data_IF_742223874980
#
_entry.id   IF_742223874980
#
_cell.length_a   1.000
_cell.length_b   1.000
_cell.length_c   1.000
_cell.angle_alpha   90.00
_cell.angle_beta   90.00
_cell.angle_gamma   90.00
#
_symmetry.space_group_name_H-M   'P 1'
#
loop_
_entity.id
_entity.type
_entity.pdbx_description
1 polymer ?
#
# COMPACT_ATOMS: atom_id res chain seq x y z
N UNK A 1 0.14 1.76 27.49
CA UNK A 1 -0.42 1.67 26.01
C UNK A 1 -0.54 0.47 25.65
N UNK A 2 -1.89 -0.15 25.61
CA UNK A 2 -2.43 -0.98 24.96
C UNK A 2 -1.99 -0.91 23.57
N UNK A 3 -0.99 -2.20 23.48
CA UNK A 3 -0.44 -2.60 22.06
C UNK A 3 -1.43 -2.97 21.29
N UNK A 4 -1.84 -2.22 19.92
CA UNK A 4 -2.90 -2.04 19.03
C UNK A 4 -2.59 -3.55 18.17
N UNK A 5 -3.32 -4.40 18.39
CA UNK A 5 -3.80 -6.19 17.79
C UNK A 5 -3.73 -5.58 16.33
N UNK A 6 -2.41 -6.59 15.76
CA UNK A 6 -2.04 -6.47 14.46
C UNK A 6 -3.19 -6.92 13.77
N UNK A 7 -3.27 -6.61 11.93
CA UNK A 7 -4.10 -6.82 11.14
C UNK A 7 -4.01 -8.22 10.82
N UNK A 8 -2.74 -9.00 10.78
CA UNK A 8 -2.51 -9.87 10.46
C UNK A 8 -1.34 -10.25 11.79
N UNK A 9 -1.68 -11.60 12.28
CA UNK A 9 -1.36 -12.20 13.16
C UNK A 9 0.20 -13.23 12.23
N UNK A 10 1.21 -12.83 12.79
CA UNK A 10 2.39 -13.77 12.56
C UNK A 10 2.62 -14.91 13.66
N UNK A 11 2.31 -16.03 12.79
CA UNK A 11 2.44 -17.79 13.82
C UNK A 11 3.83 -17.73 13.96
N UNK A 12 4.06 -18.34 14.71
CA UNK A 12 5.73 -19.24 15.50
C UNK A 12 6.32 -19.19 13.68
N UNK A 13 6.11 -20.62 12.77
CA UNK A 13 6.41 -21.09 11.96
C UNK A 13 6.38 -19.74 11.06
N UNK A 14 6.35 -18.35 11.20
CA UNK A 14 5.90 -17.31 10.30
C UNK A 14 5.11 -17.12 9.26
N UNK A 15 3.91 -18.01 9.23
CA UNK A 15 3.01 -18.22 8.36
C UNK A 15 1.96 -16.59 8.98
N UNK A 16 1.43 -15.93 7.89
CA UNK A 16 0.20 -14.99 8.36
C UNK A 16 -1.23 -15.25 8.33
N UNK A 17 -1.88 -14.73 9.46
CA UNK A 17 -3.11 -15.49 9.94
C UNK A 17 -4.31 -13.51 9.59
N UNK A 18 -5.18 -13.53 8.49
CA UNK A 18 -5.32 -12.55 8.54
C UNK A 18 -6.87 -12.33 9.56
N UNK A 19 -7.13 -11.53 10.12
CA UNK A 19 -8.30 -10.95 11.12
C UNK A 19 -8.95 -10.72 9.94
N UNK A 20 -10.87 -10.32 10.85
CA UNK A 20 -11.36 -9.80 9.80
C UNK A 20 -11.23 -8.32 9.35
N UNK A 21 -10.47 -7.61 9.43
CA UNK A 21 -10.09 -6.43 9.41
C UNK A 21 -9.33 -6.42 8.37
N UNK A 22 -8.87 -7.65 7.62
CA UNK A 22 -7.58 -7.55 6.85
C UNK A 22 -8.30 -7.47 5.39
N UNK A 23 -10.27 -7.34 4.97
CA UNK A 23 -10.92 -8.01 3.86
C UNK A 23 -10.35 -6.44 2.53
N UNK A 24 -10.71 -6.29 1.91
CA UNK A 24 -11.26 -5.59 0.87
C UNK A 24 -12.42 -5.74 0.73
N UNK A 25 -12.97 -4.97 -0.14
CA UNK A 25 -14.54 -4.12 -0.79
C UNK A 25 -15.00 -5.71 -1.79
N UNK A 26 -13.85 -6.44 -2.17
CA UNK A 26 -14.41 -7.54 -3.69
C UNK A 26 -14.50 -8.80 -2.76
N UNK A 27 -14.38 -9.12 -1.43
CA UNK A 27 -14.75 -10.95 -1.87
C UNK A 27 -13.61 -11.06 -0.84
N UNK A 28 -12.31 -10.41 -1.03
CA UNK A 28 -11.08 -10.87 -0.67
C UNK A 28 -10.50 -10.13 0.93
N UNK A 29 -9.19 -10.63 0.76
CA UNK A 29 -8.63 -9.59 1.08
C UNK A 29 -7.88 -8.55 0.68
N UNK A 30 -7.51 -7.21 0.98
CA UNK A 30 -7.33 -5.93 0.56
C UNK A 30 -5.82 -6.34 -0.09
N UNK A 31 -5.79 -6.12 -1.63
CA UNK A 31 -4.70 -5.77 -2.69
C UNK A 31 -3.28 -5.07 -1.76
N UNK A 32 -3.57 -4.29 -1.17
CA UNK A 32 -2.19 -3.38 -0.48
C UNK A 32 -1.61 -3.81 0.79
N UNK A 33 -2.45 -4.67 1.53
CA UNK A 33 -2.31 -5.67 2.99
C UNK A 33 -1.57 -6.95 2.09
N UNK A 34 -2.19 -7.43 1.29
CA UNK A 34 -1.73 -8.75 0.49
C UNK A 34 0.09 -8.51 0.20
N UNK A 35 -0.08 -7.16 -0.84
CA UNK A 35 0.95 -6.76 -0.86
C UNK A 35 2.48 -6.50 -0.06
N UNK A 36 2.11 -6.22 1.42
CA UNK A 36 2.89 -5.19 2.10
C UNK A 36 3.39 -6.23 3.02
N UNK A 37 2.58 -7.69 3.27
CA UNK A 37 2.93 -8.55 4.39
C UNK A 37 4.47 -9.44 3.27
N UNK A 38 4.02 -9.26 1.79
CA UNK A 38 4.92 -9.73 1.18
C UNK A 38 6.19 -8.91 1.17
N UNK A 39 5.90 -7.83 0.95
CA UNK A 39 6.94 -6.71 0.99
C UNK A 39 7.73 -6.77 2.70
N UNK A 40 6.97 -7.11 3.66
CA UNK A 40 7.81 -6.74 4.98
C UNK A 40 8.20 -8.14 5.31
N UNK A 41 8.44 -9.72 4.23
CA UNK A 41 9.34 -10.56 4.20
C UNK A 41 10.49 -10.08 3.75
N UNK A 42 10.48 -9.43 2.28
CA UNK A 42 11.44 -9.08 1.31
C UNK A 42 12.27 -8.02 2.09
N UNK A 43 11.41 -7.19 3.08
CA UNK A 43 12.28 -5.69 3.46
C UNK A 43 13.62 -6.63 4.92
N UNK A 44 12.88 -7.54 5.45
CA UNK A 44 13.81 -8.39 6.64
C UNK A 44 14.46 -8.65 5.93
N UNK A 45 14.51 -9.72 5.03
CA UNK A 45 15.70 -10.39 4.16
C UNK A 45 16.14 -9.76 3.48
N UNK A 46 16.06 -8.26 2.61
CA UNK A 46 17.09 -7.52 2.34
C UNK A 46 17.72 -6.60 3.12
N UNK A 47 17.69 -6.61 4.54
CA UNK A 47 17.89 -5.56 5.26
C UNK A 47 19.27 -4.80 5.51
N UNK A 48 20.06 -4.98 4.89
CA UNK A 48 21.44 -4.53 4.46
C UNK A 48 21.58 -4.18 3.01
N UNK A 49 20.38 -4.06 1.94
CA UNK A 49 20.65 -4.01 0.55
C UNK A 49 20.18 -2.40 0.64
N UNK A 50 19.53 -2.05 1.51
CA UNK A 50 19.60 -0.24 0.96
C UNK A 50 18.51 0.30 1.53
N UNK A 51 17.62 1.47 1.08
CA UNK A 51 16.07 1.52 0.79
C UNK A 51 15.03 1.03 -0.45
N UNK A 52 13.88 0.60 0.30
CA UNK A 52 13.27 0.41 -1.20
C UNK A 52 12.95 1.29 -2.05
N UNK A 53 12.98 1.27 -3.58
CA UNK A 53 12.75 2.56 -4.09
C UNK A 53 11.68 2.25 -5.16
N UNK A 54 11.57 1.06 -5.79
CA UNK A 54 10.68 0.67 -6.56
C UNK A 54 9.76 -0.62 -6.21
N UNK A 55 8.68 -0.81 -5.73
CA UNK A 55 7.88 -1.87 -5.65
C UNK A 55 7.09 -2.05 -6.90
N UNK A 56 6.76 -3.86 -6.96
CA UNK A 56 5.56 -4.15 -8.21
C UNK A 56 5.58 -4.82 -7.76
N UNK A 57 3.99 -5.06 -7.48
CA UNK A 57 2.66 -5.84 -7.47
C UNK A 57 1.71 -6.53 -8.26
N UNK A 58 1.30 -7.58 -8.58
CA UNK A 58 0.74 -8.33 -9.13
C UNK A 58 -0.37 -9.71 -8.34
N UNK A 59 -1.51 -9.27 -8.36
CA UNK A 59 -2.65 -9.79 -7.87
C UNK A 59 -2.89 -10.93 -8.80
N UNK A 60 -3.10 -11.88 -8.30
CA UNK A 60 -3.52 -13.04 -9.37
C UNK A 60 -4.44 -13.78 -9.49
N UNK A 61 -5.14 -13.55 -8.53
CA UNK A 61 -6.83 -14.02 -8.10
C UNK A 61 -7.05 -13.42 -6.48
N UNK A 62 -8.17 -13.09 -6.34
CA UNK A 62 -8.45 -12.43 -4.78
C UNK A 62 -8.05 -14.17 -3.80
N UNK A 63 -7.45 -12.78 -2.88
CA UNK A 63 -7.28 -13.87 -1.53
C UNK A 63 -8.55 -14.05 -0.68
N UNK A 64 -8.74 -15.08 -0.80
CA UNK A 64 -9.79 -16.16 0.02
C UNK A 64 -9.44 -17.17 0.71
N UNK A 65 -8.00 -17.04 1.80
CA UNK A 65 -7.21 -18.09 1.83
C UNK A 65 -8.11 -19.26 2.85
N UNK A 66 -7.84 -20.15 2.58
CA UNK A 66 -7.97 -21.74 2.99
C UNK A 66 -7.19 -22.11 4.40
N UNK A 67 -6.02 -21.75 4.24
CA UNK A 67 -5.19 -21.81 5.23
C UNK A 67 -4.11 -20.82 5.62
N UNK A 68 -3.69 -20.63 6.65
CA UNK A 68 -2.34 -19.86 7.37
C UNK A 68 -1.51 -19.33 5.78
N UNK A 69 -1.22 -18.05 5.45
CA UNK A 69 -0.68 -17.68 4.43
C UNK A 69 0.86 -17.76 4.61
N UNK A 70 1.60 -18.19 3.64
CA UNK A 70 2.62 -18.35 3.85
C UNK A 70 3.43 -17.12 2.59
N UNK A 71 4.81 -16.89 3.16
CA UNK A 71 5.19 -15.66 1.81
C UNK A 71 6.91 -16.37 1.68
N UNK A 72 6.62 -16.94 0.36
CA UNK A 72 8.12 -17.12 -0.28
C UNK A 72 9.38 -15.92 -0.50
N UNK A 73 10.19 -15.91 -0.12
CA UNK A 73 11.42 -14.54 -0.72
C UNK A 73 12.29 -15.31 -1.70
N UNK A 74 12.95 -14.68 -2.70
CA UNK A 74 14.51 -14.93 -2.89
C UNK A 74 15.01 -13.68 -3.51
N UNK A 75 16.40 -13.29 -3.36
CA UNK A 75 17.14 -12.42 -4.02
C UNK A 75 17.22 -12.88 -5.61
N UNK A 76 16.71 -11.81 -6.37
CA UNK A 76 16.94 -12.35 -8.03
C UNK A 76 18.33 -12.01 -8.43
N UNK A 77 18.58 -10.56 -7.78
CA UNK A 77 19.67 -10.05 -8.00
C UNK A 77 20.48 -9.09 -6.90
N UNK A 78 21.70 -10.37 -6.45
CA UNK A 78 22.28 -9.25 -5.58
C UNK A 78 23.03 -8.04 -6.36
N UNK A 79 23.37 -7.14 -5.45
CA UNK A 79 24.11 -6.39 -6.06
C UNK A 79 24.48 -5.45 -5.13
N UNK A 80 25.84 -5.01 -5.07
CA UNK A 80 26.96 -3.53 -3.95
C UNK A 80 25.90 -2.05 -4.09
N UNK A 81 25.45 -1.86 -4.91
CA UNK A 81 24.60 -0.40 -4.91
C UNK A 81 22.95 -1.04 -5.39
N UNK A 82 22.86 -1.86 -5.66
CA UNK A 82 21.38 -2.19 -6.64
C UNK A 82 20.94 -3.74 -6.11
N UNK A 83 20.21 -4.00 -5.25
CA UNK A 83 19.89 -5.58 -5.34
C UNK A 83 18.01 -5.46 -5.82
N UNK A 84 17.74 -6.70 -6.56
CA UNK A 84 15.94 -6.43 -6.62
C UNK A 84 15.97 -8.43 -5.83
N UNK A 85 15.02 -8.07 -5.11
CA UNK A 85 14.58 -9.04 -4.18
C UNK A 85 13.02 -9.57 -5.06
N UNK A 86 12.63 -10.78 -4.99
CA UNK A 86 10.93 -11.17 -5.71
C UNK A 86 10.80 -12.38 -3.97
N UNK A 87 9.06 -11.73 -3.94
CA UNK A 87 8.69 -12.93 -3.18
C UNK A 87 7.32 -12.70 -3.90
N UNK A 88 6.66 -14.02 -3.03
CA UNK A 88 5.03 -14.41 -3.46
C UNK A 88 4.29 -14.72 -2.40
N UNK A 89 3.09 -14.74 -2.35
CA UNK A 89 2.24 -15.60 -1.17
C UNK A 89 1.26 -16.21 -1.47
N UNK A 90 1.47 -17.19 -1.14
CA UNK A 90 0.38 -18.43 -0.90
C UNK A 90 -0.04 -19.04 0.68
N UNK A 91 -1.38 -20.13 -0.21
CA UNK A 91 -2.00 -20.82 0.73
C UNK A 91 -1.45 -22.02 0.30
N UNK A 92 -1.83 -23.58 0.88
CA UNK A 92 -1.38 -24.46 0.59
C UNK A 92 -0.80 -25.08 -0.84
N UNK A 93 -1.99 -24.05 -2.14
CA UNK A 93 -1.43 -24.99 -3.38
C UNK A 93 -1.71 -24.00 -4.25
N UNK A 94 -1.91 -22.43 -3.99
CA UNK A 94 -1.97 -21.58 -4.57
C UNK A 94 -1.45 -20.20 -4.41
N UNK A 95 -0.95 -19.71 -5.58
CA UNK A 95 -0.33 -18.61 -5.36
C UNK A 95 -1.33 -17.02 -5.54
N UNK A 96 -1.18 -16.63 -4.92
CA UNK A 96 -2.19 -15.12 -4.52
C UNK A 96 -1.75 -13.98 -5.39
N UNK A 97 -0.23 -13.73 -5.12
CA UNK A 97 0.79 -12.60 -5.37
C UNK A 97 1.78 -12.69 -5.19
N UNK A 98 2.71 -11.70 -6.29
CA UNK A 98 3.63 -11.45 -6.51
C UNK A 98 4.19 -10.24 -6.20
N UNK A 99 5.29 -10.21 -5.73
CA UNK A 99 5.86 -8.82 -5.24
C UNK A 99 7.54 -8.43 -5.54
N UNK A 100 7.70 -7.62 -6.55
CA UNK A 100 9.24 -7.58 -6.93
C UNK A 100 9.40 -6.18 -6.53
N UNK A 101 10.78 -5.91 -5.25
CA UNK A 101 11.31 -4.48 -4.85
C UNK A 101 12.70 -4.56 -5.18
N UNK A 102 13.02 -3.40 -5.68
CA UNK A 102 14.62 -2.85 -5.94
C UNK A 102 14.97 -2.26 -4.76
N UNK A 103 15.80 -2.24 -4.05
CA UNK A 103 17.03 -1.87 -3.32
C UNK A 103 17.80 -0.82 -3.68
N UNK A 104 17.69 0.29 -3.41
CA UNK A 104 19.52 1.13 -3.60
C UNK A 104 19.83 1.63 -2.24
N UNK A 105 21.51 0.93 -2.64
CA UNK A 105 22.27 1.71 -1.18
C UNK A 105 22.48 3.47 -1.37
N UNK A 106 22.01 3.88 -0.30
CA UNK A 106 22.35 5.59 -0.20
C UNK A 106 23.75 5.89 -0.52
N UNK A 107 24.22 7.01 -1.22
CA UNK A 107 24.90 7.30 -1.19
C UNK A 107 25.46 8.89 -1.30
N UNK A 108 25.38 9.92 -0.11
CA UNK A 108 25.45 11.65 -0.38
C UNK A 108 26.31 11.40 -1.93
N UNK A 109 25.69 12.51 -2.43
CA UNK A 109 26.32 13.28 -3.96
C UNK A 109 27.17 14.68 -2.88
N UNK A 110 28.19 14.89 -2.94
CA UNK A 110 28.16 16.46 -2.66
C UNK A 110 28.44 17.13 -3.95
N UNK A 111 27.74 18.43 -3.49
CA UNK A 111 27.23 19.56 -4.34
C UNK A 111 25.64 19.46 -4.94
N UNK A 112 24.91 18.27 -4.83
CA UNK A 112 23.82 18.00 -5.50
C UNK A 112 22.90 18.58 -4.45
N UNK A 113 22.47 19.89 -4.52
CA UNK A 113 21.73 20.49 -3.72
C UNK A 113 19.78 20.37 -4.33
N UNK A 114 19.34 19.86 -3.90
CA UNK A 114 18.07 18.87 -4.18
C UNK A 114 17.70 20.05 -3.52
N UNK A 115 16.64 20.82 -4.40
CA UNK A 115 15.97 21.83 -3.60
C UNK A 115 14.39 21.59 -3.11
N UNK A 116 14.56 20.65 -1.61
CA UNK A 116 13.09 20.13 -1.47
C UNK A 116 12.39 21.52 -1.51
N UNK A 117 11.01 20.65 -2.47
CA UNK A 117 9.61 21.92 -2.44
C UNK A 117 9.09 21.26 -1.12
N UNK A 118 9.34 22.10 -0.58
CA UNK A 118 8.57 22.48 1.19
C UNK A 118 7.38 23.15 0.74
N UNK A 119 6.56 22.81 -0.04
CA UNK A 119 4.77 22.99 0.09
C UNK A 119 5.16 23.38 1.69
N UNK A 120 4.33 24.46 2.36
CA UNK A 120 3.90 24.08 3.46
C UNK A 120 2.42 23.53 3.35
N UNK A 121 2.45 22.40 3.74
CA UNK A 121 1.46 21.55 3.80
C UNK A 121 0.88 21.52 5.27
N UNK A 122 -0.54 21.71 4.91
CA UNK A 122 -1.26 21.63 6.05
C UNK A 122 -1.46 20.48 7.11
N UNK A 123 -1.24 21.06 8.22
CA UNK A 123 -1.18 19.47 9.24
C UNK A 123 -2.66 18.79 9.31
N UNK A 124 -1.81 17.64 9.19
CA UNK A 124 -3.58 16.40 9.08
C UNK A 124 -4.71 16.55 10.34
N UNK A 125 -3.62 17.04 10.99
CA UNK A 125 -4.70 16.88 12.55
C UNK A 125 -5.77 18.24 12.45
N UNK A 126 -5.77 18.89 11.82
CA UNK A 126 -6.44 20.02 11.54
C UNK A 126 -7.59 19.96 10.64
N UNK A 127 -7.08 19.11 9.60
CA UNK A 127 -8.32 18.68 8.64
C UNK A 127 -9.61 18.04 8.65
N UNK A 128 -10.57 17.94 8.41
CA UNK A 128 -12.04 17.64 8.31
C UNK A 128 -11.76 15.56 8.09
N UNK A 129 -12.17 15.33 9.41
CA UNK A 129 -12.45 13.96 8.83
C UNK A 129 -13.12 13.42 7.57
N UNK A 130 -12.88 12.64 7.20
CA UNK A 130 -13.88 11.75 6.35
C UNK A 130 -14.20 10.47 6.00
N UNK A 131 -15.33 10.04 5.94
CA UNK A 131 -15.88 8.68 6.51
C UNK A 131 -15.94 8.11 4.91
N UNK A 132 -15.99 6.59 5.29
CA UNK A 132 -16.72 6.08 3.90
C UNK A 132 -18.03 5.78 3.81
N UNK A 133 -18.51 6.58 2.49
CA UNK A 133 -20.19 6.14 2.20
C UNK A 133 -20.41 5.19 1.68
N UNK A 134 -19.41 4.04 1.28
CA UNK A 134 -19.62 2.64 0.95
C UNK A 134 -20.00 1.86 2.23
N UNK A 135 -21.09 1.37 2.15
CA UNK A 135 -21.35 0.61 3.23
C UNK A 135 -20.92 -1.06 2.95
N UNK A 136 -20.16 -1.38 4.38
CA UNK A 136 -19.63 -2.77 3.98
C UNK A 136 -20.53 -3.74 5.12
N UNK A 137 -20.79 -4.72 4.52
CA UNK A 137 -21.29 -5.78 6.20
C UNK A 137 -20.56 -6.26 7.24
N UNK A 138 -19.33 -6.31 6.62
CA UNK A 138 -18.34 -6.60 7.72
C UNK A 138 -17.12 -5.51 7.82
N UNK A 139 -16.22 -5.60 8.96
CA UNK A 139 -15.15 -4.79 8.91
C UNK A 139 -14.00 -5.13 8.06
N UNK A 140 -13.42 -3.79 7.59
CA UNK A 140 -12.38 -3.82 6.18
C UNK A 140 -11.32 -3.21 6.72
N UNK A 141 -10.17 -3.35 5.72
CA UNK A 141 -8.77 -2.92 6.52
C UNK A 141 -9.06 -1.15 6.40
N UNK A 142 -10.05 -0.28 5.79
CA UNK A 142 -10.25 0.76 5.21
C UNK A 142 -10.60 1.92 6.78
N UNK A 143 -11.14 0.78 8.10
CA UNK A 143 -11.92 1.28 9.13
C UNK A 143 -10.86 1.06 10.09
N UNK A 144 -9.59 0.54 9.83
CA UNK A 144 -8.74 1.04 10.28
C UNK A 144 -7.61 2.31 9.68
N UNK A 145 -8.15 2.77 9.00
CA UNK A 145 -7.32 4.09 8.40
C UNK A 145 -8.00 5.06 8.72
N UNK A 146 -7.36 6.38 9.53
CA UNK A 146 -7.78 7.77 9.66
C UNK A 146 -7.51 8.48 8.05
N UNK A 147 -8.40 9.19 7.95
CA UNK A 147 -8.37 9.78 6.71
C UNK A 147 -9.23 11.37 6.72
N UNK A 148 -7.97 12.01 6.50
CA UNK A 148 -8.23 13.83 6.27
C UNK A 148 -8.29 14.18 5.13
N UNK A 149 -8.64 15.51 4.69
CA UNK A 149 -8.96 16.37 3.56
C UNK A 149 -9.53 16.76 2.89
N UNK A 150 -9.61 17.20 2.08
CA UNK A 150 -10.93 18.14 1.08
C UNK A 150 -11.38 17.17 0.22
N UNK A 151 -12.32 16.76 -0.12
CA UNK A 151 -12.64 15.95 -1.63
C UNK A 151 -12.08 16.91 -2.62
N UNK A 152 -11.56 15.52 -3.11
CA UNK A 152 -11.10 16.07 -4.77
C UNK A 152 -9.84 16.41 -4.88
N UNK A 153 -8.78 16.16 -3.61
CA UNK A 153 -7.56 16.61 -3.56
C UNK A 153 -6.69 15.75 -2.54
N UNK A 154 -5.61 16.14 -1.98
CA UNK A 154 -4.87 15.59 -1.27
C UNK A 154 -5.70 15.33 -0.02
N UNK A 155 -5.38 13.81 -0.04
CA UNK A 155 -6.21 13.13 0.73
C UNK A 155 -4.83 12.57 1.74
N UNK A 156 -4.92 13.04 3.18
CA UNK A 156 -3.98 12.23 4.17
C UNK A 156 -4.57 11.03 5.10
N UNK A 157 -4.13 10.15 5.00
CA UNK A 157 -3.99 8.58 5.16
C UNK A 157 -3.37 8.36 6.48
N UNK A 158 -3.37 7.68 7.32
CA UNK A 158 -2.70 6.87 8.39
C UNK A 158 -3.60 5.76 8.64
N UNK A 159 -2.91 4.66 8.92
CA UNK A 159 -3.34 3.70 9.82
C UNK A 159 -3.48 3.58 11.22
N UNK A 160 -4.28 3.45 12.19
CA UNK A 160 -4.58 3.42 13.09
C UNK A 160 -3.69 1.70 13.97
N UNK A 161 -3.78 0.93 13.14
CA UNK A 161 -3.19 -0.35 13.66
C UNK A 161 -1.58 -0.59 12.76
N UNK A 162 -1.23 -1.38 13.27
CA UNK A 162 0.32 -2.05 12.72
C UNK A 162 -0.71 -3.13 11.57
N UNK A 163 0.10 -3.62 10.89
CA UNK A 163 -0.32 -4.27 9.95
C UNK A 163 0.13 -5.91 10.56
N UNK A 164 1.48 -5.76 10.70
CA UNK A 164 2.25 -6.95 11.34
C UNK A 164 2.75 -6.56 12.72
N UNK A 165 3.31 -7.40 13.91
CA UNK A 165 3.77 -7.31 15.10
C UNK A 165 5.34 -6.21 14.89
N UNK A 166 5.66 -6.63 13.91
CA UNK A 166 6.99 -6.03 13.72
C UNK A 166 6.79 -4.89 11.94
N UNK A 167 6.50 -3.84 12.11
CA UNK A 167 6.10 -3.53 10.97
C UNK A 167 7.30 -2.93 10.02
N UNK A 168 7.35 -3.30 8.82
CA UNK A 168 8.36 -2.15 8.01
C UNK A 168 8.01 -1.00 7.57
N UNK A 169 8.96 -0.31 6.71
CA UNK A 169 8.45 1.20 5.67
C UNK A 169 7.61 0.42 4.69
N UNK A 170 7.50 -0.22 3.80
CA UNK A 170 6.11 -0.86 2.91
C UNK A 170 5.14 -0.82 3.28
N UNK A 171 5.35 -1.93 4.91
CA UNK A 171 3.90 -2.08 5.57
C UNK A 171 2.71 -0.99 5.95
N UNK A 172 3.26 0.48 6.01
CA UNK A 172 2.54 1.53 6.15
C UNK A 172 1.91 2.12 4.89
N UNK A 173 2.80 1.90 3.72
CA UNK A 173 2.78 2.37 2.69
C UNK A 173 1.40 1.60 1.68
N UNK A 174 2.13 0.67 1.49
CA UNK A 174 1.40 -0.40 0.43
C UNK A 174 -0.13 -0.36 0.85
N UNK A 175 -0.91 -0.36 2.40
CA UNK A 175 -2.24 -0.74 1.96
C UNK A 175 -2.95 0.47 1.77
N UNK A 176 -2.08 1.63 2.43
CA UNK A 176 -2.87 3.69 2.03
C UNK A 176 -2.72 3.75 -0.03
N UNK A 177 -1.66 3.38 -0.11
CA UNK A 177 -1.35 3.48 -1.82
C UNK A 177 -2.37 3.09 -2.76
N UNK A 178 -2.92 1.49 -1.79
CA UNK A 178 -3.68 0.53 -3.06
C UNK A 178 -5.09 1.55 -3.20
N UNK A 179 -5.56 2.24 -2.06
CA UNK A 179 -6.69 3.30 -2.29
C UNK A 179 -6.67 3.89 -3.07
N UNK A 180 -5.71 4.75 -3.63
CA UNK A 180 -5.54 5.98 -4.58
C UNK A 180 -6.69 5.85 -5.41
N UNK A 181 -6.79 4.29 -6.16
CA UNK A 181 -7.97 4.93 -7.27
C UNK A 181 -9.46 4.67 -6.86
N UNK A 182 -9.47 4.41 -5.62
CA UNK A 182 -11.16 4.36 -5.51
C UNK A 182 -11.51 5.51 -4.33
N UNK A 183 -10.16 6.73 -3.87
CA UNK A 183 -10.73 7.57 -2.82
C UNK A 183 -11.54 8.25 -3.07
N UNK A 184 -11.67 8.88 -3.91
CA UNK A 184 -12.90 9.72 -4.41
C UNK A 184 -13.72 9.45 -4.53
N UNK A 185 -14.41 8.34 -4.81
CA UNK A 185 -15.66 7.56 -5.11
C UNK A 185 -15.99 6.85 -3.67
N UNK A 186 -15.27 6.19 -3.27
CA UNK A 186 -15.51 5.66 -2.12
C UNK A 186 -15.67 6.84 -0.52
N UNK A 187 -15.25 7.90 -0.59
CA UNK A 187 -15.65 9.03 -0.06
C UNK A 187 -16.80 9.75 0.01
N UNK A 188 -16.96 10.00 -1.85
CA UNK A 188 -18.07 10.67 -2.14
C UNK A 188 -19.60 9.30 -2.71
N UNK A 189 -19.57 8.16 -2.88
CA UNK A 189 -20.11 6.76 -3.23
C UNK A 189 -20.08 7.10 -4.78
N UNK A 190 -20.13 5.55 -4.88
CA UNK A 190 -20.07 5.10 -6.08
C UNK A 190 -20.82 5.56 -7.36
N UNK A 191 -20.67 5.93 -8.64
CA UNK A 191 -21.25 6.28 -9.36
C UNK A 191 -22.32 5.19 -10.09
N UNK A 192 -23.46 5.24 -10.15
CA UNK A 192 -23.79 3.98 -10.72
C UNK A 192 -23.57 3.89 -12.23
N UNK A 193 -23.31 2.76 -13.00
CA UNK A 193 -23.67 1.85 -12.57
C UNK A 193 -22.50 0.79 -11.79
N UNK A 194 -21.38 1.37 -11.74
CA UNK A 194 -20.34 1.11 -11.39
C UNK A 194 -20.56 0.14 -10.03
N UNK A 195 -19.91 -0.95 -9.88
CA UNK A 195 -19.94 -2.19 -8.64
C UNK A 195 -18.83 -2.79 -8.18
N UNK A 196 -17.79 -2.60 -8.82
CA UNK A 196 -16.28 -3.02 -8.76
C UNK A 196 -15.24 -2.34 -9.18
N UNK A 197 -14.50 -2.14 -8.78
CA UNK A 197 -13.11 -1.29 -9.63
C UNK A 197 -11.82 -2.17 -8.86
N UNK A 198 -11.48 -3.40 -9.24
CA UNK A 198 -10.04 -4.25 -8.82
C UNK A 198 -8.97 -3.74 -9.14
N UNK A 199 -7.91 -3.52 -8.96
CA UNK A 199 -6.79 -2.86 -9.22
C UNK A 199 -5.68 -4.69 -9.61
N UNK A 200 -5.78 -5.11 -10.23
CA UNK A 200 -4.32 -6.29 -10.63
C UNK A 200 -2.92 -5.92 -10.18
N UNK A 201 -2.46 -4.81 -10.55
CA UNK A 201 -1.39 -4.24 -10.16
C UNK A 201 -1.37 -3.05 -8.68
N UNK A 202 -0.02 -2.98 -8.25
CA UNK A 202 0.86 -1.56 -7.80
C UNK A 202 2.35 -1.24 -8.65
N UNK A 203 2.59 -0.10 -8.83
CA UNK A 203 3.62 0.41 -9.60
C UNK A 203 4.16 1.48 -8.48
N UNK A 204 4.58 1.46 -7.00
CA UNK A 204 4.92 2.37 -6.19
C UNK A 204 6.63 2.03 -6.47
N UNK A 205 6.89 4.04 -6.82
CA UNK A 205 8.24 4.25 -6.64
C UNK A 205 8.63 5.34 -5.86
N UNK A 206 9.43 5.12 -4.81
CA UNK A 206 10.05 5.99 -3.84
C UNK A 206 11.26 7.13 -3.49
N UNK A 207 11.13 8.13 -3.64
CA UNK A 207 12.19 8.96 -3.60
C UNK A 207 12.93 8.75 -2.22
N UNK A 208 12.14 8.62 -1.25
CA UNK A 208 12.86 8.19 0.15
C UNK A 208 11.85 7.57 1.07
N UNK A 209 11.80 6.96 2.39
CA UNK A 209 11.25 6.77 3.33
C UNK A 209 10.22 7.92 3.77
N UNK A 210 9.42 7.84 4.33
CA UNK A 210 8.00 8.29 4.80
C UNK A 210 9.21 8.87 6.35
N UNK A 211 8.37 10.75 6.62
CA UNK A 211 9.61 10.87 8.05
C UNK A 211 8.21 11.13 9.01
N UNK A 212 6.99 10.64 8.91
CA UNK A 212 5.65 10.78 10.00
C UNK A 212 5.01 9.59 9.20
N UNK A 213 3.87 9.24 9.96
CA UNK A 213 2.71 8.32 9.40
C UNK A 213 2.08 8.78 8.92
N UNK A 214 1.43 10.41 8.58
CA UNK A 214 0.61 10.49 7.88
C UNK A 214 1.20 10.69 6.60
N UNK A 215 0.46 9.54 5.22
CA UNK A 215 1.15 9.78 4.07
C UNK A 215 -0.08 10.40 3.54
N UNK A 216 0.43 11.46 2.50
CA UNK A 216 -0.83 12.24 1.64
C UNK A 216 -0.46 11.68 0.20
N UNK A 217 -1.96 10.93 -0.34
CA UNK A 217 -2.46 10.85 -1.43
C UNK A 217 -2.97 11.74 -2.34
N UNK A 218 -2.35 11.97 -3.51
CA UNK A 218 -3.28 12.72 -4.50
C UNK A 218 -3.19 12.10 -5.48
N UNK A 219 -4.86 11.35 -5.71
CA UNK A 219 -4.84 10.57 -6.80
C UNK A 219 -5.22 11.14 -8.10
N UNK A 220 -5.19 10.55 -9.24
CA UNK A 220 -5.55 10.98 -10.64
C UNK A 220 -6.13 10.13 -11.51
N UNK A 221 -7.08 9.93 -11.66
CA UNK A 221 -7.83 8.75 -12.01
C UNK A 221 -8.38 8.67 -13.05
N UNK A 222 -7.93 7.82 -13.96
CA UNK A 222 -8.69 8.12 -16.08
C UNK A 222 -8.82 7.28 -16.20
N UNK A 223 -10.89 6.80 -16.40
CA UNK A 223 -11.62 5.70 -16.93
C UNK A 223 -11.73 5.66 -18.45
N UNK A 224 -12.17 5.05 -19.29
CA UNK A 224 -12.41 4.25 -20.53
C UNK A 224 -14.00 4.02 -20.49
N UNK A 225 -14.75 4.24 -20.85
CA UNK A 225 -16.07 3.42 -21.50
C UNK A 225 -15.91 1.57 -21.82
N UNK A 226 -14.16 1.21 -22.53
CA UNK A 226 -14.61 0.05 -22.07
C UNK A 226 -14.30 -0.53 -21.12
N UNK A 227 -14.61 0.16 -19.82
CA UNK A 227 -14.60 -0.98 -18.56
C UNK A 227 -12.69 -0.64 -17.82
N UNK A 228 -11.79 -0.26 -18.76
CA UNK A 228 -10.58 0.19 -17.88
C UNK A 228 -10.20 1.61 -17.77
N UNK A 229 -9.33 1.33 -16.69
CA UNK A 229 -9.17 2.75 -16.00
C UNK A 229 -7.34 2.42 -15.75
N UNK A 230 -6.71 3.72 -15.75
CA UNK A 230 -6.07 4.03 -14.79
C UNK A 230 -5.76 5.27 -13.82
N UNK A 231 -5.15 4.58 -12.40
CA UNK A 231 -4.87 5.54 -11.66
C UNK A 231 -3.36 5.60 -11.56
N UNK A 232 -3.03 6.96 -11.04
CA UNK A 232 -1.50 7.73 -10.67
C UNK A 232 -1.70 8.67 -9.73
N UNK A 233 -1.25 8.59 -8.54
CA UNK A 233 -0.65 9.59 -7.49
C UNK A 233 0.77 10.00 -6.80
N UNK A 234 0.34 11.18 -6.76
CA UNK A 234 1.55 11.67 -6.15
C UNK A 234 1.52 11.46 -4.81
N UNK A 235 2.68 10.48 -3.89
CA UNK A 235 2.84 10.26 -2.57
C UNK A 235 3.57 11.57 -2.02
N UNK A 236 2.74 11.83 -0.82
CA UNK A 236 3.90 12.95 0.14
C UNK A 236 4.23 12.37 2.10
N UNK A 237 4.61 12.85 2.18
CA UNK A 237 4.78 13.35 3.69
C UNK A 237 4.27 14.79 4.34
N UNK A 238 4.40 15.21 5.69
CA UNK A 238 4.35 16.54 5.89
C UNK A 238 6.10 17.30 5.54
N UNK A 239 6.79 16.37 4.85
CA UNK A 239 8.39 17.08 4.46
C UNK A 239 8.56 17.03 3.19
N UNK A 240 7.44 17.03 2.50
CA UNK A 240 7.27 16.71 0.98
C UNK A 240 7.59 15.56 0.41
N UNK A 241 7.56 16.03 -0.97
CA UNK A 241 6.91 14.06 -1.98
C UNK A 241 8.00 13.21 -1.70
N UNK A 242 7.17 12.25 -1.57
CA UNK A 242 8.48 10.47 -1.02
C UNK A 242 8.17 10.01 -2.54
N UNK A 243 7.28 10.37 -3.45
CA UNK A 243 7.24 9.08 -4.80
C UNK A 243 6.16 9.29 -5.20
N UNK A 244 5.57 7.97 -6.13
CA UNK A 244 4.74 7.81 -6.81
C UNK A 244 4.14 6.54 -7.10
N UNK A 245 2.42 6.34 -7.09
CA UNK A 245 2.25 4.93 -7.64
C UNK A 245 1.21 5.23 -8.51
N UNK A 246 1.12 3.92 -9.36
CA UNK A 246 0.53 3.94 -10.67
C UNK A 246 0.02 2.55 -10.55
N UNK A 247 -1.97 1.89 -11.24
CA UNK A 247 -1.99 0.83 -10.80
C UNK A 247 -2.91 0.96 -12.30
N UNK A 248 -3.22 0.17 -12.72
CA UNK A 248 -4.78 -0.85 -13.39
C UNK A 248 -5.66 -0.77 -12.98
N UNK A 249 -7.00 -0.42 -13.77
CA UNK A 249 -8.55 -0.42 -12.85
C UNK A 249 -9.07 -1.43 -13.67
N UNK A 250 -9.68 -2.43 -13.57
CA UNK A 250 -10.38 -3.32 -13.98
C UNK A 250 -12.10 -2.48 -13.37
N UNK A 251 -12.73 -1.86 -14.23
CA UNK A 251 -14.12 -1.91 -14.07
C UNK A 251 -15.60 -2.35 -14.35
N UNK A 252 -16.26 -2.80 -13.43
CA UNK A 252 -17.49 -3.70 -13.50
C UNK A 252 -18.47 -3.26 -12.66
#
# INVERSE_FOLDING_TARGET
METAVPIFTTLIDGRFVPSDCARGPFGGLQGGGVAAIVAGRIEKAAANDGKPVAVFAHFLRPVVPASPLEVLVQCVRPGRRVSIWEGSLHDVDREFARVRITFIQQRPIAGLDVAATRAMLEDPESLPTRHWKVAQATPWLMDTMDVRGPAGGLYWIRMKRPLFDDPTVLSWILPVVDWAHGLDWTLAGWPAPIRAMPNPDIALHLLRPPQCRWLGVRPNSMHDASGIGVCQATLLDLHGVLGSVSMSIAIA
#
